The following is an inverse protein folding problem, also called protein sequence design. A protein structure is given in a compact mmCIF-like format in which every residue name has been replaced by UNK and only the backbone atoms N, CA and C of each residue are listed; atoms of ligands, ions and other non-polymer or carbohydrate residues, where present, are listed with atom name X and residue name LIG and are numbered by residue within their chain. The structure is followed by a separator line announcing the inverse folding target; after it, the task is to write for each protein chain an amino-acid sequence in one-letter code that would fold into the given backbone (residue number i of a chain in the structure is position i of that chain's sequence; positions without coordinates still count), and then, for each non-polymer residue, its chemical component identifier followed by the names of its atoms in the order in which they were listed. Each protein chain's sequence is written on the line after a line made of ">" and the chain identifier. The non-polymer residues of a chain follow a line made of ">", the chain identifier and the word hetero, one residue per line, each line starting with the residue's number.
data_IF_404714228328
#
_entry.id   IF_404714228328
#
_cell.length_a   1.000
_cell.length_b   1.000
_cell.length_c   1.000
_cell.angle_alpha   90.00
_cell.angle_beta   90.00
_cell.angle_gamma   90.00
#
_symmetry.space_group_name_H-M   'P 1'
#
loop_
_entity.id
_entity.type
_entity.pdbx_description
1 polymer ?
#
# COMPACT_ATOMS: atom_id res chain seq x y z
N UNK A 1 21.42 14.52 16.32
CA UNK A 1 20.83 15.03 14.66
C UNK A 1 19.37 15.23 15.76
N UNK A 2 19.74 16.91 15.33
CA UNK A 2 18.45 16.90 16.17
C UNK A 2 17.24 17.35 15.04
N UNK A 3 15.26 17.02 15.29
CA UNK A 3 14.46 17.09 14.55
C UNK A 3 12.92 17.38 15.30
N UNK A 4 12.28 18.41 14.38
CA UNK A 4 11.07 18.24 15.58
C UNK A 4 10.28 17.26 15.38
N UNK A 5 10.41 16.09 14.30
CA UNK A 5 10.32 14.43 14.27
C UNK A 5 10.74 13.69 13.83
N UNK A 6 10.59 12.72 14.86
CA UNK A 6 11.25 11.42 14.12
C UNK A 6 10.22 10.27 13.62
N UNK A 7 10.02 9.64 12.77
CA UNK A 7 9.05 8.98 12.03
C UNK A 7 10.04 7.09 12.11
N UNK A 8 9.15 6.75 12.46
CA UNK A 8 9.95 5.48 12.38
C UNK A 8 9.19 4.20 11.55
N UNK A 9 9.92 3.78 10.24
CA UNK A 9 8.99 3.62 9.02
C UNK A 9 8.70 4.49 7.98
N UNK A 10 9.47 3.71 6.87
CA UNK A 10 9.05 4.61 5.19
C UNK A 10 8.08 3.95 4.57
N UNK A 11 6.93 3.12 5.20
CA UNK A 11 5.78 2.76 4.72
C UNK A 11 4.93 4.09 4.37
N UNK A 12 3.79 4.24 3.61
CA UNK A 12 2.27 4.05 3.45
C UNK A 12 2.24 5.22 4.65
N UNK A 13 2.16 4.57 5.60
CA UNK A 13 1.63 5.25 6.81
C UNK A 13 2.79 6.64 7.22
N UNK A 14 4.06 6.20 7.13
CA UNK A 14 5.35 6.74 7.04
C UNK A 14 5.42 8.38 6.58
N UNK A 15 4.90 8.17 5.33
CA UNK A 15 5.07 9.09 4.68
C UNK A 15 4.18 9.80 4.60
N UNK A 16 3.07 8.73 4.67
CA UNK A 16 1.91 10.38 5.02
C UNK A 16 1.92 11.44 6.08
N UNK A 17 2.51 10.74 7.39
CA UNK A 17 2.70 11.53 8.54
C UNK A 17 3.75 12.32 8.22
N UNK A 18 4.90 12.37 7.44
CA UNK A 18 6.13 12.71 7.48
C UNK A 18 5.59 13.89 6.14
N UNK A 19 4.84 13.95 5.54
CA UNK A 19 4.34 15.04 4.09
C UNK A 19 3.75 16.18 5.00
N UNK A 20 2.75 15.47 5.54
CA UNK A 20 1.40 16.18 6.62
C UNK A 20 1.97 16.75 7.30
N UNK A 21 3.10 16.58 7.79
CA UNK A 21 4.04 17.51 8.95
C UNK A 21 4.88 18.74 8.49
N UNK A 22 5.51 17.93 7.22
CA UNK A 22 6.63 18.49 6.15
C UNK A 22 6.04 19.87 5.92
N UNK A 23 4.68 19.67 5.30
CA UNK A 23 3.96 20.67 4.86
C UNK A 23 3.62 21.86 5.79
N UNK A 24 3.54 21.91 6.86
CA UNK A 24 3.71 22.73 8.18
C UNK A 24 4.70 23.25 8.40
N UNK A 25 5.98 22.74 7.97
CA UNK A 25 7.04 23.50 7.89
C UNK A 25 7.84 22.63 9.48
N UNK A 26 7.37 21.61 9.59
CA UNK A 26 8.21 21.21 10.92
C UNK A 26 9.42 20.03 10.34
N UNK A 27 10.39 20.08 10.82
CA UNK A 27 11.73 19.69 10.50
C UNK A 27 11.68 17.75 11.21
N UNK A 28 11.19 17.36 9.58
CA UNK A 28 11.26 15.59 9.91
C UNK A 28 12.17 14.70 9.39
N UNK A 29 12.38 13.19 10.23
CA UNK A 29 13.28 12.95 9.76
C UNK A 29 12.19 11.14 9.42
N UNK A 30 12.34 10.39 8.50
CA UNK A 30 11.94 8.99 8.65
C UNK A 30 13.09 7.95 8.40
N UNK A 31 13.25 6.95 9.55
CA UNK A 31 13.99 5.94 9.74
C UNK A 31 12.93 4.83 8.89
N UNK A 32 14.07 4.24 7.89
CA UNK A 32 13.23 3.07 7.07
C UNK A 32 14.30 1.93 6.71
N UNK A 33 13.89 0.54 7.26
CA UNK A 33 14.61 -0.48 7.59
C UNK A 33 15.30 -0.89 5.96
N UNK A 34 13.68 -0.64 4.73
CA UNK A 34 13.85 -0.78 3.64
C UNK A 34 13.03 -0.39 2.63
N UNK A 35 12.71 -1.35 1.82
CA UNK A 35 11.40 -1.54 0.61
C UNK A 35 10.51 -1.28 1.65
N UNK A 36 9.34 -0.95 1.14
CA UNK A 36 8.30 -0.85 1.95
C UNK A 36 6.95 -1.92 1.58
N UNK A 37 5.88 -2.04 2.42
CA UNK A 37 4.49 -3.28 1.87
C UNK A 37 3.94 -2.34 0.81
N UNK A 38 4.20 -1.35 0.61
CA UNK A 38 3.76 -0.56 -0.98
C UNK A 38 4.14 -1.45 -2.29
N UNK A 39 5.35 -2.38 -2.30
CA UNK A 39 5.56 -2.72 -3.16
C UNK A 39 4.41 -4.26 -3.40
N UNK A 40 3.54 -4.32 -2.44
CA UNK A 40 2.46 -5.81 -2.82
C UNK A 40 1.14 -4.83 -3.71
N UNK A 41 1.38 -3.31 -3.85
CA UNK A 41 0.48 -2.46 -4.60
C UNK A 41 -0.46 -2.90 -5.59
N UNK A 42 -1.82 -3.06 -5.46
CA UNK A 42 -2.81 -3.71 -6.74
C UNK A 42 -3.40 -2.27 -7.86
N UNK A 43 -2.86 -1.16 -7.63
CA UNK A 43 -2.92 -0.25 -8.43
C UNK A 43 -3.67 0.63 -7.70
N UNK A 44 -4.25 0.19 -6.72
CA UNK A 44 -5.51 0.74 -5.98
C UNK A 44 -5.61 0.84 -4.57
N UNK A 45 -6.02 1.57 -3.41
CA UNK A 45 -6.05 2.00 -2.59
C UNK A 45 -7.48 1.66 -2.00
N UNK A 46 -7.15 0.35 -1.00
CA UNK A 46 -8.62 0.03 0.07
C UNK A 46 -9.11 0.84 1.14
N UNK A 47 -10.31 1.43 1.31
CA UNK A 47 -10.48 1.72 2.75
C UNK A 47 -11.45 0.94 3.48
N UNK A 48 -12.66 0.19 3.05
CA UNK A 48 -13.15 -0.25 3.68
C UNK A 48 -13.98 -1.46 2.63
N UNK A 49 -13.49 -2.73 2.24
CA UNK A 49 -14.03 -3.85 1.45
C UNK A 49 -15.03 -4.83 1.94
N UNK A 50 -14.81 -4.96 3.21
CA UNK A 50 -15.99 -6.35 3.67
C UNK A 50 -16.15 -5.76 5.15
N UNK A 51 -17.39 -5.96 5.46
CA UNK A 51 -17.48 -6.02 6.70
C UNK A 51 -18.45 -7.41 7.50
N UNK A 52 -18.11 -8.34 8.33
CA UNK A 52 -18.88 -9.13 8.84
C UNK A 52 -19.44 -10.40 7.29
N UNK A 53 -18.21 -10.31 6.56
CA UNK A 53 -17.69 -11.27 5.49
C UNK A 53 -18.85 -10.78 4.09
N UNK A 54 -19.16 -9.59 4.89
CA UNK A 54 -20.59 -9.39 3.52
C UNK A 54 -19.95 -8.36 2.88
N UNK A 55 -19.58 -8.05 1.31
CA UNK A 55 -18.98 -7.02 0.92
C UNK A 55 -19.83 -5.68 0.86
N UNK A 56 -18.93 -4.43 0.99
CA UNK A 56 -19.28 -3.38 1.30
C UNK A 56 -19.44 -2.15 0.06
N UNK A 57 -20.13 -1.34 -0.38
CA UNK A 57 -20.81 -0.29 -0.95
C UNK A 57 -20.20 0.96 -0.87
N UNK A 58 -20.87 1.30 0.56
CA UNK A 58 -20.57 2.39 1.09
C UNK A 58 -19.78 2.27 2.23
N UNK A 59 -18.30 2.57 2.58
CA UNK A 59 -17.38 2.88 3.04
C UNK A 59 -17.87 3.22 4.62
N UNK A 60 -17.96 4.46 4.47
CA UNK A 60 -18.08 5.42 5.70
C UNK A 60 -19.56 4.91 6.54
N UNK A 61 -20.36 4.52 5.81
CA UNK A 61 -21.60 4.13 6.32
C UNK A 61 -21.47 2.61 7.14
N UNK A 62 -20.45 2.06 6.33
CA UNK A 62 -20.28 0.49 6.82
C UNK A 62 -19.18 0.39 8.20
N UNK A 63 -18.29 1.91 8.31
CA UNK A 63 -17.72 1.61 9.38
C UNK A 63 -18.84 2.00 10.75
N UNK A 64 -20.03 2.13 10.41
CA UNK A 64 -20.88 2.21 12.16
C UNK A 64 -20.65 1.06 12.40
N UNK A 65 -20.75 0.19 11.86
CA UNK A 65 -21.08 -1.48 12.44
C UNK A 65 -19.68 -1.87 12.53
N UNK A 66 -18.03 -1.57 12.89
CA UNK A 66 -17.09 -1.45 13.32
C UNK A 66 -16.69 -1.91 14.38
N UNK A 67 -16.51 -2.75 15.44
CA UNK A 67 -16.27 -2.63 16.77
C UNK A 67 -15.55 -1.37 17.42
N UNK A 68 -15.50 -1.30 18.32
CA UNK A 68 -14.78 0.43 19.18
C UNK A 68 -13.60 0.11 19.54
N UNK A 69 -13.15 -0.91 19.07
CA UNK A 69 -11.53 -1.55 19.39
C UNK A 69 -10.68 -0.79 18.16
N UNK A 70 -11.90 -0.64 16.69
CA UNK A 70 -10.79 -0.28 15.11
C UNK A 70 -10.66 0.94 15.20
N UNK A 71 -9.32 0.87 14.58
CA UNK A 71 -8.46 2.39 13.98
C UNK A 71 -9.76 3.76 13.78
N UNK A 72 -10.34 2.96 12.58
CA UNK A 72 -11.84 4.05 11.88
C UNK A 72 -12.49 4.49 13.28
N UNK A 73 -13.36 3.66 14.60
CA UNK A 73 -13.63 4.58 15.15
C UNK A 73 -12.97 5.17 16.43
N UNK A 74 -11.78 4.30 17.16
CA UNK A 74 -10.91 5.51 17.94
C UNK A 74 -10.36 6.88 17.00
N UNK A 75 -10.20 6.79 15.27
CA UNK A 75 -9.75 8.09 15.09
C UNK A 75 -11.22 8.99 15.46
N UNK A 76 -12.40 8.49 15.40
CA UNK A 76 -13.53 8.72 15.39
C UNK A 76 -14.82 9.25 13.95
N UNK A 77 -15.87 8.86 13.91
CA UNK A 77 -16.16 8.77 12.58
C UNK A 77 -16.50 9.83 12.02
N UNK A 78 -16.70 10.93 12.91
CA UNK A 78 -16.85 12.56 12.76
C UNK A 78 -15.78 13.33 11.71
N UNK A 79 -14.71 12.69 12.46
CA UNK A 79 -13.38 12.91 11.06
C UNK A 79 -13.03 11.88 10.00
N UNK A 80 -13.64 10.94 10.08
CA UNK A 80 -13.01 9.88 8.80
C UNK A 80 -13.59 10.87 7.17
N UNK A 81 -14.61 10.72 7.09
CA UNK A 81 -15.01 11.70 5.82
C UNK A 81 -14.11 13.17 5.38
N UNK A 82 -13.96 13.71 6.46
CA UNK A 82 -12.95 14.99 5.96
C UNK A 82 -11.36 14.22 6.02
N UNK A 83 -10.67 13.33 6.75
CA UNK A 83 -9.68 12.67 6.74
C UNK A 83 -9.56 11.70 5.06
N UNK A 84 -10.31 10.97 4.94
CA UNK A 84 -10.13 10.73 3.55
C UNK A 84 -10.31 11.44 2.18
N UNK A 85 -11.08 12.47 2.45
CA UNK A 85 -10.72 13.84 1.52
C UNK A 85 -9.40 14.03 1.63
N UNK A 86 -8.80 14.68 2.53
CA UNK A 86 -7.57 15.06 2.88
C UNK A 86 -6.58 14.07 2.42
N UNK A 87 -6.72 12.61 2.87
CA UNK A 87 -6.06 11.37 2.51
C UNK A 87 -5.88 11.55 0.48
N UNK A 88 -6.83 11.33 -0.46
CA UNK A 88 -6.91 12.05 -1.49
C UNK A 88 -6.16 13.44 -1.63
N UNK A 89 -6.15 14.57 -1.26
CA UNK A 89 -5.59 15.65 -1.94
C UNK A 89 -4.33 15.44 -1.97
N UNK A 90 -3.79 14.32 -0.42
CA UNK A 90 -2.24 14.88 -0.38
C UNK A 90 -1.60 13.73 -1.46
N UNK A 91 -2.36 12.21 -1.74
CA UNK A 91 -1.78 12.02 -2.55
C UNK A 91 -1.70 12.53 -4.07
N UNK A 92 -2.68 13.18 -4.02
CA UNK A 92 -3.11 13.60 -5.60
C UNK A 92 -2.16 15.00 -5.22
N UNK A 93 -1.36 15.73 -4.63
CA UNK A 93 -0.70 16.81 -4.68
C UNK A 93 0.66 16.54 -4.54
N UNK A 94 0.99 15.19 -4.09
CA UNK A 94 2.08 14.36 -4.08
C UNK A 94 2.28 13.62 -5.30
N UNK A 95 1.54 14.09 -6.53
CA UNK A 95 2.15 13.50 -7.84
C UNK A 95 1.36 12.20 -8.37
N UNK A 96 0.52 11.76 -7.18
CA UNK A 96 -0.31 10.61 -7.96
C UNK A 96 -1.60 11.36 -9.08
N UNK A 97 -1.74 10.03 -9.94
CA UNK A 97 -3.14 10.62 -10.33
C UNK A 97 -4.47 9.14 -9.79
N UNK A 98 -5.06 9.66 -8.86
CA UNK A 98 -6.15 8.73 -8.35
C UNK A 98 -7.53 9.43 -8.82
N UNK A 99 -8.71 8.05 -9.04
CA UNK A 99 -9.94 8.86 -9.28
C UNK A 99 -10.71 7.71 -7.72
N UNK A 100 -11.57 7.82 -7.16
CA UNK A 100 -12.56 7.23 -6.47
C UNK A 100 -13.35 8.31 -5.26
N UNK A 101 -14.32 7.67 -4.67
CA UNK A 101 -15.24 8.27 -3.91
C UNK A 101 -14.94 7.26 -2.24
N UNK A 102 -14.68 8.25 -0.71
CA UNK A 102 -14.97 7.66 0.14
C UNK A 102 -16.34 6.61 0.87
N UNK A 103 -17.35 7.46 0.00
CA UNK A 103 -18.89 6.81 0.15
C UNK A 103 -19.39 5.87 -0.55
N UNK A 104 -18.39 5.87 -1.37
CA UNK A 104 -18.97 4.55 -2.60
C UNK A 104 -17.37 3.60 -3.31
N UNK A 105 -17.28 2.80 -2.78
CA UNK A 105 -16.30 2.06 -3.42
C UNK A 105 -16.64 1.41 -5.10
N UNK A 106 -15.58 1.26 -5.45
CA UNK A 106 -15.78 1.18 -7.16
C UNK A 106 -15.07 -0.29 -7.56
N UNK A 107 -15.15 -0.88 -8.60
CA UNK A 107 -14.68 -2.31 -8.25
C UNK A 107 -13.15 -2.06 -9.27
N UNK A 108 -11.84 -3.17 -9.37
CA UNK A 108 -11.02 -3.00 -9.72
C UNK A 108 -10.90 -4.83 -10.82
N UNK A 109 -10.74 -5.01 -11.59
CA UNK A 109 -10.19 -6.41 -11.81
C UNK A 109 -9.09 -6.65 -11.26
N UNK A 110 -9.38 -7.90 -11.04
CA UNK A 110 -7.98 -8.44 -10.53
C UNK A 110 -7.04 -9.59 -11.30
N UNK A 111 -6.17 -10.33 -10.93
CA UNK A 111 -5.39 -11.38 -11.68
C UNK A 111 -6.07 -12.21 -11.55
N UNK A 112 -7.15 -12.50 -10.33
CA UNK A 112 -7.65 -13.78 -10.38
C UNK A 112 -9.27 -13.70 -11.22
N UNK A 113 -9.46 -12.39 -12.08
CA UNK A 113 -10.42 -12.64 -13.01
C UNK A 113 -11.56 -11.79 -12.15
N UNK A 114 -11.49 -11.58 -10.65
CA UNK A 114 -12.76 -11.32 -10.03
C UNK A 114 -12.65 -10.17 -9.80
N UNK A 115 -13.84 -9.13 -9.84
CA UNK A 115 -13.81 -8.35 -9.47
C UNK A 115 -13.57 -7.14 -7.85
N UNK A 116 -12.77 -6.53 -7.30
CA UNK A 116 -13.00 -5.95 -6.28
C UNK A 116 -13.03 -4.86 -5.82
N UNK A 117 -14.03 -4.53 -4.91
CA UNK A 117 -14.11 -3.53 -4.04
C UNK A 117 -12.84 -2.85 -3.47
N UNK A 118 -12.78 -1.08 -3.79
CA UNK A 118 -11.84 -0.44 -3.88
C UNK A 118 -12.49 1.17 -3.76
N UNK A 119 -11.58 1.51 -3.33
CA UNK A 119 -11.75 3.57 -2.70
C UNK A 119 -11.18 3.99 -3.95
N UNK A 120 -9.46 4.00 -3.77
CA UNK A 120 -8.82 5.06 -4.81
C UNK A 120 -8.19 4.36 -5.61
N UNK A 121 -8.15 4.13 -6.92
CA UNK A 121 -7.07 3.49 -8.22
C UNK A 121 -6.52 4.40 -8.75
N UNK A 122 -5.70 4.47 -9.44
CA UNK A 122 -4.29 4.88 -10.11
C UNK A 122 -5.17 4.98 -11.41
N UNK A 123 -5.08 6.31 -12.00
CA UNK A 123 -5.41 6.93 -13.48
C UNK A 123 -4.55 5.52 -14.54
N UNK A 124 -3.99 4.69 -14.22
CA UNK A 124 -2.93 3.46 -15.08
C UNK A 124 -4.30 2.43 -15.30
N UNK A 125 -5.24 2.19 -13.93
CA UNK A 125 -5.69 1.03 -13.98
C UNK A 125 -7.24 1.36 -14.36
N UNK A 126 -8.09 0.64 -14.63
CA UNK A 126 -9.49 0.56 -15.06
C UNK A 126 -10.30 0.42 -13.79
N UNK A 127 -11.48 1.30 -13.65
CA UNK A 127 -12.31 1.17 -12.90
C UNK A 127 -13.84 1.07 -13.62
N UNK A 128 -14.63 -0.01 -12.64
CA UNK A 128 -16.01 -0.05 -13.02
C UNK A 128 -16.91 0.03 -11.71
N UNK A 129 -18.16 0.64 -12.10
CA UNK A 129 -19.46 0.94 -11.36
C UNK A 129 -19.85 -0.61 -10.69
N UNK A 130 -19.80 -1.52 -11.38
CA UNK A 130 -20.63 -3.13 -11.09
C UNK A 130 -19.87 -3.93 -11.19
N UNK A 131 -19.58 -4.46 -9.85
CA UNK A 131 -18.49 -5.81 -9.99
C UNK A 131 -19.23 -7.01 -10.70
N UNK A 132 -20.84 -7.27 -11.20
CA UNK A 132 -21.10 -8.06 -11.67
C UNK A 132 -21.08 -7.99 -13.74
N UNK A 133 -20.54 -6.48 -14.12
CA UNK A 133 -20.22 -6.38 -15.08
C UNK A 133 -19.17 -6.36 -15.72
N UNK A 134 -18.62 -6.49 -17.22
CA UNK A 134 -17.98 -6.29 -18.02
C UNK A 134 -18.16 -5.81 -19.61
N UNK A 135 -17.79 -4.47 -19.78
CA UNK A 135 -18.37 -4.18 -20.69
C UNK A 135 -17.86 -4.49 -22.13
N UNK A 136 -16.88 -5.83 -22.74
CA UNK A 136 -16.92 -6.15 -23.03
C UNK A 136 -17.00 -7.95 -23.63
N UNK A 137 -17.03 -8.29 -24.60
CA UNK A 137 -17.52 -9.47 -24.82
C UNK A 137 -16.17 -9.99 -25.45
N UNK A 138 -15.00 -9.80 -26.06
CA UNK A 138 -14.24 -10.20 -26.33
C UNK A 138 -12.65 -10.03 -25.93
N UNK A 139 -12.18 -10.70 -25.19
CA UNK A 139 -10.58 -9.77 -24.54
C UNK A 139 -9.55 -10.93 -25.22
N UNK A 140 -8.48 -9.77 -25.73
CA UNK A 140 -6.96 -10.29 -25.75
C UNK A 140 -6.14 -10.16 -24.51
N UNK A 141 -5.62 -11.31 -23.78
CA UNK A 141 -4.39 -11.19 -22.78
C UNK A 141 -3.51 -11.25 -23.54
N UNK A 142 -2.50 -10.09 -23.74
CA UNK A 142 -1.04 -10.01 -23.73
C UNK A 142 -0.23 -10.29 -22.58
N UNK A 143 0.97 -11.03 -23.11
CA UNK A 143 1.20 -11.66 -21.89
C UNK A 143 3.17 -11.17 -22.82
N UNK A 144 3.90 -11.13 -21.87
CA UNK A 144 5.61 -11.09 -22.73
C UNK A 144 6.14 -12.34 -22.66
N UNK A 145 6.53 -12.77 -23.65
CA UNK A 145 6.99 -14.07 -24.25
C UNK A 145 8.06 -14.86 -22.13
N UNK A 146 8.09 -15.47 -21.68
CA UNK A 146 8.82 -15.82 -20.17
C UNK A 146 8.08 -14.86 -19.29
N UNK A 147 7.69 -14.25 -19.26
CA UNK A 147 7.10 -12.95 -18.01
C UNK A 147 5.94 -14.32 -17.31
N UNK A 148 6.49 -14.96 -16.12
CA UNK A 148 5.51 -15.67 -14.95
C UNK A 148 5.05 -15.35 -14.45
N UNK A 149 5.05 -14.15 -13.96
CA UNK A 149 4.64 -13.20 -12.66
C UNK A 149 3.21 -12.65 -13.17
N UNK A 150 2.71 -13.31 -14.26
CA UNK A 150 1.33 -12.37 -15.20
C UNK A 150 0.38 -14.07 -15.13
N UNK A 151 -0.31 -14.13 -13.88
CA UNK A 151 -1.12 -15.63 -14.31
C UNK A 151 -2.52 -15.53 -15.05
N UNK A 152 -2.09 -15.34 -16.64
CA UNK A 152 -3.13 -15.41 -17.16
C UNK A 152 -4.21 -16.05 -17.23
N UNK A 153 -4.11 -17.19 -17.25
CA UNK A 153 -4.97 -18.43 -17.20
C UNK A 153 -6.09 -18.40 -15.93
N UNK A 154 -6.00 -17.73 -14.97
CA UNK A 154 -6.95 -17.15 -13.92
C UNK A 154 -7.84 -15.97 -14.38
N UNK A 155 -7.26 -14.88 -15.04
CA UNK A 155 -7.52 -14.01 -15.91
C UNK A 155 -8.30 -14.46 -16.62
N UNK A 156 -7.94 -15.36 -17.68
CA UNK A 156 -9.14 -15.94 -18.47
C UNK A 156 -10.04 -16.69 -18.02
N UNK A 157 -9.85 -17.47 -16.98
CA UNK A 157 -11.00 -18.50 -16.42
C UNK A 157 -12.02 -17.34 -15.31
N UNK A 158 -11.60 -16.12 -14.68
CA UNK A 158 -12.58 -15.23 -14.21
C UNK A 158 -13.43 -14.50 -15.18
N UNK A 159 -12.74 -13.92 -16.45
CA UNK A 159 -13.38 -13.43 -17.39
C UNK A 159 -14.93 -14.55 -18.50
N UNK A 160 -14.94 -15.79 -17.78
CA UNK A 160 -16.06 -16.66 -18.61
C UNK A 160 -17.21 -16.33 -18.13
N UNK A 161 -16.91 -15.37 -16.11
CA UNK A 161 -18.11 -15.38 -15.36
C UNK A 161 -19.24 -14.18 -16.41
N UNK A 162 -18.34 -13.25 -16.43
CA UNK A 162 -18.72 -12.10 -17.49
C UNK A 162 -19.22 -12.60 -18.79
N UNK A 163 -19.40 -13.66 -19.34
CA UNK A 163 -19.27 -13.92 -20.80
C UNK A 163 -18.56 -13.58 -22.14
N UNK A 164 -17.47 -13.59 -21.53
CA UNK A 164 -16.09 -12.64 -21.81
C UNK A 164 -15.73 -13.96 -23.10
N UNK A 165 -15.42 -14.04 -24.04
CA UNK A 165 -14.40 -14.32 -25.10
C UNK A 165 -13.27 -14.24 -24.62
N UNK A 166 -12.39 -14.64 -24.22
CA UNK A 166 -10.95 -14.65 -23.47
C UNK A 166 -9.79 -15.31 -24.40
N UNK A 167 -8.75 -15.04 -25.33
CA UNK A 167 -7.91 -15.44 -25.79
C UNK A 167 -6.36 -15.05 -25.28
N UNK A 168 -5.39 -15.46 -24.99
CA UNK A 168 -4.05 -15.30 -24.29
C UNK A 168 -3.07 -15.41 -25.84
N UNK A 169 -2.57 -14.59 -25.57
CA UNK A 169 -1.35 -14.43 -26.92
C UNK A 169 -0.10 -14.12 -25.95
N UNK A 170 1.06 -14.37 -26.78
CA UNK A 170 2.47 -13.75 -26.08
C UNK A 170 3.17 -12.62 -27.25
N UNK A 171 3.70 -11.84 -26.95
CA UNK A 171 4.51 -10.59 -27.48
C UNK A 171 5.86 -11.58 -26.64
N UNK A 172 6.64 -11.41 -28.33
CA UNK A 172 8.72 -11.60 -28.26
C UNK A 172 8.84 -9.97 -28.45
N UNK A 173 9.96 -9.37 -27.74
CA UNK A 173 10.65 -8.25 -28.35
C UNK A 173 11.74 -8.73 -28.15
N UNK A 174 12.65 -8.01 -28.99
CA UNK A 174 14.16 -7.92 -29.40
C UNK A 174 14.89 -7.66 -27.92
N UNK A 175 14.76 -6.51 -27.60
CA UNK A 175 14.60 -6.01 -26.08
C UNK A 175 14.53 -6.98 -25.30
N UNK A 176 13.26 -7.49 -24.93
CA UNK A 176 13.22 -8.45 -23.95
C UNK A 176 14.32 -9.77 -24.12
N UNK A 177 14.23 -10.12 -25.14
CA UNK A 177 15.52 -11.30 -25.82
C UNK A 177 16.87 -11.26 -24.99
N UNK A 178 17.22 -9.49 -25.03
CA UNK A 178 18.60 -8.77 -24.31
C UNK A 178 18.61 -8.80 -23.61
N UNK A 179 17.83 -9.29 -21.89
CA UNK A 179 17.19 -9.21 -20.56
C UNK A 179 17.23 -10.67 -20.54
N UNK A 180 17.06 -11.51 -21.30
CA UNK A 180 16.75 -12.99 -20.72
C UNK A 180 18.00 -14.09 -21.19
N UNK A 181 19.00 -13.65 -20.27
CA UNK A 181 20.71 -14.16 -19.90
C UNK A 181 19.68 -15.12 -18.80
N UNK A 182 18.77 -14.77 -17.85
CA UNK A 182 18.45 -16.01 -17.07
C UNK A 182 16.75 -15.86 -17.49
N UNK A 183 16.70 -17.42 -16.91
CA UNK A 183 14.68 -16.96 -16.90
C UNK A 183 14.58 -16.26 -15.50
N UNK A 184 15.29 -15.90 -14.38
CA UNK A 184 15.16 -14.99 -13.11
C UNK A 184 14.82 -13.55 -13.54
N UNK A 185 15.26 -12.96 -14.85
CA UNK A 185 15.31 -11.59 -15.14
C UNK A 185 14.40 -10.96 -15.93
N UNK A 186 13.05 -11.98 -16.51
CA UNK A 186 12.09 -11.77 -16.85
C UNK A 186 10.68 -11.38 -15.78
N UNK A 187 11.51 -10.28 -14.41
CA UNK A 187 10.67 -9.41 -13.82
C UNK A 187 10.09 -8.39 -14.55
N UNK A 188 8.81 -8.15 -13.33
CA UNK A 188 7.90 -6.72 -13.64
C UNK A 188 8.79 -5.59 -13.62
N UNK A 189 9.73 -5.02 -12.87
CA UNK A 189 10.84 -4.17 -12.58
C UNK A 189 11.04 -4.07 -13.83
N UNK A 190 12.53 -4.74 -14.34
CA UNK A 190 13.25 -5.18 -15.61
C UNK A 190 12.29 -4.98 -17.16
N UNK A 191 11.31 -5.33 -16.80
CA UNK A 191 10.18 -5.07 -18.29
C UNK A 191 10.29 -3.76 -18.30
N UNK A 192 9.69 -3.08 -17.05
CA UNK A 192 9.06 -1.61 -17.18
C UNK A 192 10.68 -0.86 -17.58
N UNK A 193 11.68 -1.40 -17.07
CA UNK A 193 12.74 -0.24 -17.15
C UNK A 193 13.15 -0.08 -18.83
N UNK A 194 13.18 -1.47 -19.65
CA UNK A 194 12.92 -1.69 -20.74
C UNK A 194 11.82 -0.45 -21.50
N UNK A 195 10.42 -0.44 -21.09
CA UNK A 195 9.76 0.15 -21.26
C UNK A 195 9.90 2.20 -21.21
N UNK A 196 10.73 2.06 -20.35
CA UNK A 196 10.82 3.25 -19.73
C UNK A 196 12.15 3.93 -20.83
N UNK A 197 12.46 3.22 -21.78
CA UNK A 197 13.55 3.30 -22.71
C UNK A 197 12.93 4.22 -24.15
N UNK A 198 13.60 4.86 -24.67
CA UNK A 198 12.76 5.27 -26.23
C UNK A 198 12.30 4.12 -27.05
N UNK A 199 11.46 4.32 -27.75
CA UNK A 199 11.23 3.45 -29.34
C UNK A 199 10.37 2.10 -28.46
N UNK A 200 10.71 1.83 -27.32
CA UNK A 200 10.06 0.29 -26.81
C UNK A 200 8.54 0.23 -26.56
N UNK A 201 8.35 1.42 -26.66
CA UNK A 201 6.51 1.00 -26.67
C UNK A 201 5.81 1.37 -27.95
N UNK A 202 6.80 2.05 -28.70
CA UNK A 202 5.90 2.52 -30.29
C UNK A 202 6.33 0.69 -30.93
N UNK A 203 7.05 -0.09 -30.79
CA UNK A 203 7.43 -1.29 -31.02
C UNK A 203 6.47 -2.02 -30.68
N UNK A 204 5.89 -2.14 -29.11
CA UNK A 204 5.02 -2.71 -28.68
C UNK A 204 3.30 -2.31 -28.60
N UNK A 205 3.18 -1.17 -29.13
CA UNK A 205 1.44 -0.95 -29.58
C UNK A 205 1.60 -1.37 -31.03
N UNK A 206 2.59 -1.46 -32.18
CA UNK A 206 2.50 -1.72 -33.17
C UNK A 206 1.75 -3.63 -33.14
N UNK A 207 2.74 -3.92 -32.68
CA UNK A 207 2.74 -5.73 -32.22
C UNK A 207 1.18 -5.87 -31.25
N UNK A 208 1.26 -5.00 -30.50
CA UNK A 208 -0.22 -5.09 -29.83
C UNK A 208 -1.68 -5.12 -30.56
N UNK A 209 -1.66 -3.79 -31.68
CA UNK A 209 -2.56 -3.63 -32.35
C UNK A 209 -2.79 -4.61 -33.06
N UNK A 210 -2.01 -5.46 -33.68
CA UNK A 210 -1.99 -6.88 -34.63
C UNK A 210 -2.58 -7.95 -34.03
N UNK A 211 -2.20 -7.91 -32.77
CA UNK A 211 -2.36 -9.02 -32.00
C UNK A 211 -3.99 -8.87 -31.74
N UNK A 212 -4.49 -7.70 -30.99
CA UNK A 212 -5.67 -7.39 -30.80
C UNK A 212 -6.29 -6.98 -31.96
N UNK A 213 -6.43 -7.46 -33.53
CA UNK A 213 -7.45 -7.61 -33.70
C UNK A 213 -8.40 -8.44 -33.84
N UNK A 214 -10.11 -7.73 -34.25
CA UNK A 214 -10.82 -9.13 -33.96
C UNK A 214 -11.52 -9.15 -32.34
N UNK A 215 -10.48 -8.22 -31.37
CA UNK A 215 -10.69 -7.98 -30.13
C UNK A 215 -11.39 -6.80 -29.62
N UNK A 216 -12.16 -6.50 -28.70
CA UNK A 216 -12.71 -5.68 -28.13
C UNK A 216 -11.63 -4.76 -27.01
N UNK A 217 -11.45 -5.50 -26.57
CA UNK A 217 -10.08 -5.48 -25.46
C UNK A 217 -9.06 -5.68 -25.13
N UNK A 218 -7.62 -5.10 -24.65
CA UNK A 218 -6.65 -5.62 -24.48
C UNK A 218 -6.28 -5.70 -22.86
N UNK A 219 -5.95 -6.69 -22.25
CA UNK A 219 -5.41 -6.91 -20.75
C UNK A 219 -4.12 -7.27 -20.63
N UNK A 220 -3.59 -6.25 -20.18
CA UNK A 220 -2.36 -6.50 -20.25
C UNK A 220 -1.50 -6.59 -18.03
N UNK A 221 -0.36 -7.12 -18.42
CA UNK A 221 0.17 -7.01 -16.84
C UNK A 221 0.76 -5.24 -16.78
N UNK A 222 0.44 -4.68 -15.21
CA UNK A 222 1.12 -3.18 -15.44
C UNK A 222 2.48 -3.50 -14.76
N UNK A 223 3.05 -3.33 -15.96
CA UNK A 223 4.71 -3.22 -15.95
C UNK A 223 5.49 -1.86 -16.86
N UNK A 224 4.61 -1.40 -16.94
CA UNK A 224 4.72 0.10 -17.28
C UNK A 224 4.75 1.59 -16.48
N UNK A 225 6.00 2.17 -17.26
CA UNK A 225 6.40 3.67 -16.44
C UNK A 225 6.87 3.06 -15.15
N UNK A 226 7.98 2.77 -14.75
CA UNK A 226 8.75 2.26 -13.08
C UNK A 226 9.15 4.08 -13.02
N UNK A 227 9.66 4.28 -13.78
CA UNK A 227 10.46 5.91 -13.58
C UNK A 227 9.90 7.20 -14.73
N UNK A 228 8.72 6.52 -15.67
CA UNK A 228 8.39 7.55 -16.11
C UNK A 228 7.37 7.76 -16.55
N UNK A 229 6.51 8.39 -15.48
CA UNK A 229 4.95 8.25 -14.55
C UNK A 229 3.98 8.28 -16.52
N UNK A 230 4.51 9.23 -17.29
CA UNK A 230 3.49 9.03 -18.97
C UNK A 230 3.28 8.12 -19.59
N UNK A 231 4.40 6.91 -19.14
CA UNK A 231 4.56 5.55 -20.32
C UNK A 231 3.16 4.85 -20.28
N UNK A 232 2.28 4.37 -19.20
CA UNK A 232 0.79 3.99 -19.31
C UNK A 232 -0.18 4.58 -20.12
N UNK A 233 -0.08 6.27 -20.38
CA UNK A 233 -0.99 7.23 -21.15
C UNK A 233 -0.60 6.84 -22.26
N UNK A 234 0.62 6.99 -23.09
CA UNK A 234 1.23 6.68 -23.95
C UNK A 234 1.16 5.42 -24.70
N UNK A 235 0.98 4.28 -23.57
CA UNK A 235 0.59 3.06 -24.34
C UNK A 235 -1.03 2.99 -24.60
N UNK A 236 -1.72 3.61 -24.30
CA UNK A 236 -2.97 3.93 -23.95
C UNK A 236 -3.83 4.47 -25.24
N UNK A 237 -2.85 5.68 -25.56
CA UNK A 237 -3.12 6.36 -26.46
C UNK A 237 -2.66 5.63 -27.95
N UNK A 238 -1.19 4.63 -28.20
CA UNK A 238 -0.98 4.00 -28.80
C UNK A 238 -1.67 2.78 -29.62
N UNK A 239 -2.46 1.96 -28.46
CA UNK A 239 -3.39 1.12 -28.74
C UNK A 239 -4.69 1.28 -29.24
N UNK A 240 -4.88 1.07 -30.13
CA UNK A 240 -6.31 1.31 -30.86
C UNK A 240 -7.30 0.90 -29.98
N UNK A 241 -7.45 -0.41 -29.22
CA UNK A 241 -8.28 -0.98 -28.05
C UNK A 241 -8.77 -0.19 -26.68
N UNK A 242 -8.97 0.02 -26.30
CA UNK A 242 -9.12 -0.18 -24.83
C UNK A 242 -8.36 -0.91 -23.74
N UNK A 243 -7.38 -0.64 -23.34
CA UNK A 243 -6.55 -1.12 -22.49
C UNK A 243 -6.37 -1.50 -21.08
N UNK A 244 -6.87 -2.15 -20.17
CA UNK A 244 -6.81 -2.71 -18.94
C UNK A 244 -5.30 -3.07 -18.38
N UNK A 245 -4.70 -2.38 -17.38
CA UNK A 245 -3.57 -3.15 -16.93
C UNK A 245 -4.16 -3.77 -15.53
N UNK A 246 -3.19 -4.70 -15.07
CA UNK A 246 -3.79 -5.81 -14.28
C UNK A 246 -2.65 -5.83 -13.63
N UNK A 247 -2.42 -5.80 -12.09
CA UNK A 247 -1.32 -6.24 -11.32
C UNK A 247 -0.63 -7.38 -11.62
N UNK A 248 0.43 -7.63 -11.53
CA UNK A 248 1.42 -8.48 -11.55
C UNK A 248 2.01 -9.06 -10.22
N UNK A 249 2.36 -10.52 -10.20
CA UNK A 249 2.98 -10.58 -8.90
C UNK A 249 3.99 -9.66 -8.45
N UNK A 250 4.08 -9.72 -7.21
CA UNK A 250 5.21 -8.40 -7.04
C UNK A 250 6.26 -8.86 -7.21
N UNK A 251 7.09 -7.66 -7.52
CA UNK A 251 7.01 -6.74 -6.99
C UNK A 251 6.24 -5.46 -7.74
N UNK A 252 5.31 -4.92 -7.42
CA UNK A 252 4.61 -3.73 -8.13
C UNK A 252 4.94 -3.02 -8.88
N UNK A 253 5.61 -2.88 -10.11
CA UNK A 253 5.50 -0.93 -10.88
C UNK A 253 5.32 -0.28 -10.46
N UNK A 254 3.81 0.00 -10.41
CA UNK A 254 2.60 0.98 -9.66
C UNK A 254 3.11 1.44 -8.18
N UNK A 255 3.55 0.27 -7.36
CA UNK A 255 3.68 0.44 -6.24
C UNK A 255 4.97 1.40 -5.70
N UNK A 256 6.48 0.65 -6.40
CA UNK A 256 7.30 1.21 -6.12
C UNK A 256 7.46 2.91 -6.82
N UNK A 257 6.81 2.96 -8.27
CA UNK A 257 6.34 4.30 -8.45
C UNK A 257 5.61 5.04 -7.70
N UNK A 258 4.70 4.57 -6.76
CA UNK A 258 4.21 4.86 -5.85
C UNK A 258 4.56 5.45 -4.71
N UNK A 259 5.68 4.53 -4.18
CA UNK A 259 6.47 5.16 -3.17
C UNK A 259 7.83 5.52 -3.56
N UNK A 260 8.34 5.69 -4.47
CA UNK A 260 9.08 6.89 -4.89
C UNK A 260 8.69 8.35 -4.85
N UNK A 261 7.35 8.07 -6.02
CA UNK A 261 6.54 9.74 -5.36
C UNK A 261 6.44 10.39 -4.29
N UNK A 262 6.20 9.53 -3.47
CA UNK A 262 5.63 10.15 -1.98
C UNK A 262 7.31 10.53 -1.58
N UNK A 263 8.27 9.67 -1.24
CA UNK A 263 9.39 9.67 -0.69
C UNK A 263 9.93 11.16 -1.30
N UNK A 264 10.07 11.30 -3.14
CA UNK A 264 10.35 12.76 -3.45
C UNK A 264 9.91 13.80 -3.01
N UNK A 265 8.30 13.51 -2.94
CA UNK A 265 7.12 14.52 -2.11
C UNK A 265 7.86 15.34 -0.81
N UNK A 266 8.16 14.37 0.05
CA UNK A 266 8.67 14.16 1.60
C UNK A 266 10.37 15.19 1.37
N UNK A 267 10.79 14.50 0.57
CA UNK A 267 12.30 15.13 0.47
C UNK A 267 12.00 16.58 -0.15
N UNK A 268 11.27 17.20 -0.98
CA UNK A 268 10.70 18.49 -1.63
C UNK A 268 10.35 19.24 -0.55
N UNK A 269 9.72 19.24 0.51
CA UNK A 269 9.58 19.45 1.44
C UNK A 269 10.26 19.60 2.44
N UNK A 270 11.94 18.85 2.35
CA UNK A 270 13.00 19.36 3.16
C UNK A 270 13.24 18.01 4.31
N UNK A 271 12.28 16.65 4.15
CA UNK A 271 12.15 16.45 5.25
C UNK A 271 13.85 14.87 4.55
N UNK A 272 14.14 14.51 5.72
CA UNK A 272 15.24 13.60 5.90
C UNK A 272 14.85 12.22 5.67
N UNK A 273 15.08 11.41 4.62
CA UNK A 273 14.91 10.15 4.28
C UNK A 273 16.26 9.37 4.83
N UNK A 274 15.88 8.24 5.73
CA UNK A 274 17.16 7.43 5.71
C UNK A 274 16.82 6.05 5.87
N UNK A 275 17.18 5.64 4.30
CA UNK A 275 16.51 4.23 3.65
C UNK A 275 17.69 3.61 4.10
N UNK A 276 17.34 1.82 4.07
CA UNK A 276 18.46 0.75 4.48
C UNK A 276 18.68 1.07 6.24
N UNK A 277 18.44 2.18 6.99
CA UNK A 277 18.58 2.07 8.05
C UNK A 277 17.03 1.37 9.42
N UNK A 278 17.79 0.71 10.92
CA UNK A 278 16.89 0.53 11.45
C UNK A 278 17.24 1.04 12.92
N UNK A 279 16.19 2.10 13.79
CA UNK A 279 16.07 2.09 14.79
C UNK A 279 16.09 1.09 16.37
N UNK A 280 17.06 0.72 16.89
CA UNK A 280 17.64 -0.07 17.55
C UNK A 280 16.98 -0.01 18.88
N UNK A 281 17.37 0.73 19.88
CA UNK A 281 16.76 1.64 21.02
C UNK A 281 16.64 2.75 20.77
N UNK A 282 16.01 3.22 22.18
CA UNK A 282 15.42 4.67 22.37
C UNK A 282 15.50 4.67 24.13
N UNK A 283 16.21 5.79 24.32
CA UNK A 283 15.94 6.68 25.79
C UNK A 283 15.06 7.23 26.56
N UNK A 284 14.15 6.56 27.06
CA UNK A 284 13.02 7.40 27.68
C UNK A 284 13.23 8.11 29.22
N UNK A 285 12.99 9.12 29.64
CA UNK A 285 12.79 9.71 30.71
C UNK A 285 11.19 10.62 30.87
N UNK A 286 10.91 10.63 32.79
CA UNK A 286 10.07 10.82 32.66
C UNK A 286 8.45 10.79 31.84
N UNK A 287 8.80 9.60 31.14
CA UNK A 287 7.62 8.93 30.25
C UNK A 287 7.89 9.90 29.19
N UNK A 288 8.87 10.56 28.65
CA UNK A 288 8.97 10.83 27.35
C UNK A 288 10.16 10.12 26.98
N UNK A 289 10.37 9.92 25.24
CA UNK A 289 11.16 9.61 24.34
C UNK A 289 12.64 10.78 23.77
N UNK A 290 13.20 10.53 24.65
CA UNK A 290 14.30 11.78 24.35
C UNK A 290 15.20 11.76 22.69
N UNK A 291 15.44 10.76 22.92
CA UNK A 291 16.50 9.56 21.70
C UNK A 291 16.14 8.51 21.30
N UNK A 292 16.56 8.42 19.81
CA UNK A 292 16.86 7.28 19.19
C UNK A 292 18.22 6.71 18.98
N UNK A 293 18.23 5.33 18.56
CA UNK A 293 19.62 5.29 18.14
C UNK A 293 19.72 4.33 16.88
N UNK A 294 20.21 4.21 16.01
CA UNK A 294 20.08 3.55 14.43
C UNK A 294 21.54 2.71 14.39
N UNK A 295 21.32 1.48 13.76
CA UNK A 295 22.17 0.86 13.13
C UNK A 295 23.74 1.60 12.20
N UNK A 296 23.29 1.91 11.25
CA UNK A 296 23.75 2.68 10.20
C UNK A 296 24.83 4.06 10.55
N UNK A 297 24.50 4.29 12.09
CA UNK A 297 24.89 6.41 12.39
C UNK A 297 25.36 5.82 13.92
N UNK A 298 25.80 4.72 14.24
CA UNK A 298 26.81 4.62 15.79
C UNK A 298 26.20 5.20 17.00
N UNK A 299 27.16 5.88 17.24
CA UNK A 299 27.07 7.01 18.13
C UNK A 299 26.25 8.05 18.02
N UNK A 300 25.87 8.42 16.81
CA UNK A 300 24.70 9.73 16.70
C UNK A 300 23.61 9.07 16.73
N UNK A 301 23.11 10.31 18.11
CA UNK A 301 21.97 10.53 18.78
C UNK A 301 21.05 10.88 17.96
N UNK A 302 19.61 10.77 17.63
CA UNK A 302 18.52 11.50 16.87
C UNK A 302 17.62 11.58 18.26
N UNK A 303 17.35 13.13 18.20
CA UNK A 303 16.52 13.72 19.11
C UNK A 303 15.28 14.26 18.76
N UNK A 304 14.09 13.96 19.31
CA UNK A 304 13.28 15.55 18.52
C UNK A 304 12.30 15.49 19.88
N UNK A 305 11.25 16.60 19.54
CA UNK A 305 10.36 16.71 20.01
C UNK A 305 9.39 15.66 20.26
N UNK A 306 9.13 15.18 19.06
CA UNK A 306 7.98 14.31 18.69
C UNK A 306 8.48 12.96 17.76
N UNK A 307 8.20 11.48 18.48
CA UNK A 307 8.41 10.44 17.63
C UNK A 307 6.53 9.61 17.33
N UNK A 308 6.75 9.30 16.02
CA UNK A 308 5.88 8.40 15.39
C UNK A 308 5.84 6.86 15.10
N UNK A 309 5.38 5.97 15.63
CA UNK A 309 5.79 4.35 15.27
C UNK A 309 4.85 3.94 14.00
N UNK A 310 5.16 3.99 12.98
CA UNK A 310 4.74 3.85 11.90
C UNK A 310 5.80 2.22 11.07
N UNK A 311 6.06 1.36 12.51
CA UNK A 311 7.14 0.61 11.77
C UNK A 311 6.25 -0.89 10.73
N UNK A 312 5.02 -0.97 11.05
CA UNK A 312 3.98 -1.67 10.33
C UNK A 312 4.01 -2.96 11.30
N UNK A 313 3.20 -3.81 10.80
CA UNK A 313 2.74 -5.44 11.47
C UNK A 313 3.64 -6.04 11.49
N UNK A 314 3.02 -7.33 11.20
CA UNK A 314 4.73 -8.54 11.40
C UNK A 314 5.15 -8.81 9.96
N UNK A 315 4.60 -8.34 9.09
CA UNK A 315 5.20 -8.63 7.93
C UNK A 315 6.61 -7.87 7.37
N UNK A 316 6.37 -6.26 8.08
CA UNK A 316 7.58 -5.25 8.48
C UNK A 316 8.17 -5.41 9.47
N UNK A 317 7.86 -6.32 10.50
CA UNK A 317 8.61 -6.54 11.88
C UNK A 317 8.54 -5.61 12.91
N UNK A 318 7.58 -4.70 12.39
CA UNK A 318 7.09 -3.93 13.74
C UNK A 318 6.48 -4.79 14.90
N UNK A 319 5.89 -5.52 14.47
CA UNK A 319 5.56 -6.59 15.91
C UNK A 319 6.56 -8.17 15.33
N UNK A 320 6.56 -9.18 16.70
CA UNK A 320 7.76 -10.03 16.25
C UNK A 320 6.86 -11.04 17.21
N UNK A 321 7.01 -12.23 16.67
CA UNK A 321 6.07 -13.13 17.32
C UNK A 321 6.90 -14.48 17.21
N UNK A 322 7.51 -14.88 18.35
CA UNK A 322 8.30 -16.21 18.60
C UNK A 322 7.35 -16.96 19.54
N UNK A 323 7.79 -18.20 19.40
CA UNK A 323 7.29 -19.53 20.58
C UNK A 323 6.19 -19.12 22.04
N UNK A 324 6.64 -18.42 22.54
CA UNK A 324 6.38 -17.73 23.96
C UNK A 324 6.12 -16.44 24.17
N UNK A 325 6.06 -15.15 23.04
CA UNK A 325 5.42 -14.21 22.94
C UNK A 325 6.04 -13.27 22.09
N UNK A 326 4.65 -12.38 21.88
CA UNK A 326 4.54 -10.78 21.07
C UNK A 326 4.79 -9.88 21.39
N UNK A 327 5.67 -9.64 20.72
CA UNK A 327 6.28 -7.96 21.55
C UNK A 327 6.59 -7.15 20.24
N UNK A 328 6.51 -5.48 20.22
CA UNK A 328 7.07 -4.54 19.47
C UNK A 328 8.89 -4.43 20.12
N UNK A 329 9.63 -4.89 19.02
CA UNK A 329 11.38 -5.03 19.28
C UNK A 329 11.71 -4.21 19.49
N UNK A 330 11.52 -2.50 19.41
CA UNK A 330 12.56 -0.97 19.27
C UNK A 330 12.13 -1.02 21.34
N UNK A 331 11.20 -0.47 21.49
CA UNK A 331 10.72 -0.22 22.90
C UNK A 331 10.37 -0.93 23.85
N UNK A 332 9.83 -2.26 23.36
CA UNK A 332 8.88 -2.86 24.29
C UNK A 332 7.92 -2.57 24.21
N UNK A 333 7.18 -2.00 23.38
CA UNK A 333 5.71 -1.65 23.79
C UNK A 333 4.60 -2.54 23.95
N UNK A 334 3.60 -1.86 25.34
CA UNK A 334 2.33 -2.58 25.80
C UNK A 334 1.37 -3.14 24.20
N UNK A 335 1.40 -4.56 23.70
CA UNK A 335 0.30 -5.13 22.93
C UNK A 335 -0.81 -5.62 23.01
N UNK A 336 -1.96 -4.70 22.15
CA UNK A 336 -3.33 -5.31 22.59
C UNK A 336 -3.19 -6.73 21.82
N UNK A 337 -3.53 -7.57 22.13
CA UNK A 337 -3.66 -8.99 21.55
C UNK A 337 -3.57 -9.64 23.02
N UNK A 338 -3.83 -11.08 22.91
CA UNK A 338 -3.83 -12.14 23.86
C UNK A 338 -2.92 -12.72 24.09
N UNK A 339 -2.21 -13.26 25.23
CA UNK A 339 -1.31 -13.34 26.05
C UNK A 339 -0.92 -15.30 25.64
N UNK A 340 -2.26 -15.85 25.33
CA UNK A 340 -2.22 -17.31 25.50
C UNK A 340 -2.00 -17.66 23.98
N UNK A 341 -0.52 -18.55 23.24
CA UNK A 341 -0.68 -18.64 22.02
C UNK A 341 -1.72 -19.42 21.83
N UNK A 342 -2.35 -20.29 22.17
CA UNK A 342 -3.41 -21.34 21.28
C UNK A 342 -4.69 -20.53 20.58
N UNK A 343 -4.52 -19.17 21.73
CA UNK A 343 -5.72 -17.87 21.03
C UNK A 343 -5.66 -17.54 19.92
N UNK A 344 -4.00 -17.41 19.19
CA UNK A 344 -3.94 -16.48 18.22
C UNK A 344 -4.19 -16.88 16.89
N UNK A 345 -4.61 -18.18 16.86
CA UNK A 345 -5.05 -18.32 15.73
C UNK A 345 -5.96 -19.57 15.58
N UNK A 346 -6.80 -19.66 14.51
CA UNK A 346 -7.83 -20.76 14.07
C UNK A 346 -7.24 -22.17 13.57
N UNK A 347 -7.23 -23.24 13.63
CA UNK A 347 -7.17 -24.76 13.22
C UNK A 347 -7.71 -24.60 11.75
N UNK A 348 -8.43 -23.72 11.13
CA UNK A 348 -8.85 -23.31 9.55
C UNK A 348 -7.79 -22.33 9.23
N UNK A 349 -6.91 -22.32 8.57
CA UNK A 349 -6.18 -21.55 8.33
C UNK A 349 -6.75 -20.46 7.24
N UNK A 350 -7.70 -20.49 6.72
CA UNK A 350 -8.92 -19.31 6.22
C UNK A 350 -10.25 -19.01 6.89
N UNK A 351 -9.99 -19.81 8.17
CA UNK A 351 -10.74 -18.57 8.98
C UNK A 351 -10.16 -17.62 9.70
N UNK A 352 -10.94 -16.81 10.53
CA UNK A 352 -10.25 -15.35 10.89
C UNK A 352 -9.26 -15.70 11.99
N UNK A 353 -8.49 -15.56 11.63
CA UNK A 353 -7.30 -15.40 12.96
C UNK A 353 -6.96 -14.52 13.47
N UNK A 354 -7.08 -14.62 14.64
CA UNK A 354 -7.06 -13.48 16.00
C UNK A 354 -5.83 -12.56 15.79
N UNK A 355 -4.83 -13.23 15.42
CA UNK A 355 -3.14 -12.44 15.56
C UNK A 355 -3.38 -11.54 14.63
N UNK A 356 -4.58 -11.32 13.25
CA UNK A 356 -4.52 -10.10 12.50
C UNK A 356 -5.15 -9.15 13.11
N UNK A 357 -5.45 -8.95 14.11
CA UNK A 357 -5.67 -8.13 14.99
C UNK A 357 -5.30 -7.52 16.09
N UNK A 358 -3.85 -8.19 16.46
CA UNK A 358 -2.86 -8.05 17.32
C UNK A 358 -2.25 -6.86 16.92
N UNK A 359 -1.74 -5.84 17.74
CA UNK A 359 -0.83 -4.11 17.33
C UNK A 359 -0.47 -4.08 19.10
N UNK A 360 0.19 -2.93 18.32
CA UNK A 360 1.06 -1.96 19.40
C UNK A 360 -0.26 -1.32 20.23
N UNK A 361 -0.39 -1.24 21.62
CA UNK A 361 -1.72 -0.82 22.12
C UNK A 361 -1.41 0.75 22.53
N UNK A 362 -2.74 1.78 22.61
CA UNK A 362 -2.42 2.93 22.69
C UNK A 362 -3.72 4.08 23.30
N UNK A 363 -3.43 5.06 23.66
CA UNK A 363 -5.02 5.60 24.67
C UNK A 363 -5.40 5.76 23.52
N UNK A 364 -6.38 6.85 23.70
CA UNK A 364 -7.54 7.29 23.33
C UNK A 364 -6.96 8.56 22.01
N UNK A 365 -5.99 8.74 22.22
CA UNK A 365 -4.70 10.24 21.13
C UNK A 365 -3.68 9.44 20.34
N UNK A 366 -3.78 8.26 19.99
CA UNK A 366 -2.92 7.18 19.72
C UNK A 366 -1.48 7.39 20.29
N UNK A 367 -1.39 7.78 21.65
CA UNK A 367 -0.22 7.34 22.02
C UNK A 367 0.23 6.46 22.28
N UNK A 368 1.42 5.67 22.47
CA UNK A 368 2.24 4.70 22.49
C UNK A 368 1.83 4.26 23.87
N UNK A 369 1.31 2.83 24.45
CA UNK A 369 1.49 2.06 26.01
C UNK A 369 2.61 2.05 26.30
N UNK A 370 3.44 1.68 27.19
CA UNK A 370 4.66 1.90 27.83
C UNK A 370 3.83 1.27 29.16
N UNK A 371 4.13 -0.27 29.80
CA UNK A 371 3.78 -0.67 31.17
C UNK A 371 2.46 -0.25 31.84
N UNK A 372 1.88 0.16 31.15
CA UNK A 372 0.17 0.73 31.23
C UNK A 372 -0.01 2.56 31.15
N UNK A 373 1.26 2.60 31.16
CA UNK A 373 1.28 4.43 30.97
C UNK A 373 1.75 4.80 29.42
N UNK A 374 0.86 5.86 29.56
CA UNK A 374 1.07 6.16 27.75
C UNK A 374 2.29 7.39 27.75
N UNK A 375 3.01 7.30 26.85
CA UNK A 375 4.13 7.39 26.80
C UNK A 375 4.05 9.09 25.97
N UNK A 376 4.57 10.13 26.45
CA UNK A 376 3.95 11.87 25.65
C UNK A 376 3.74 12.15 24.99
N UNK A 377 5.27 11.31 24.35
CA UNK A 377 5.82 12.40 22.95
C UNK A 377 5.54 11.17 21.27
N UNK A 378 4.76 9.79 21.88
CA UNK A 378 5.12 9.04 21.15
C UNK A 378 4.45 8.21 20.35
N UNK A 379 3.80 8.52 19.14
CA UNK A 379 2.45 8.41 18.37
C UNK A 379 2.53 7.56 17.59
N UNK A 380 1.14 6.08 17.27
CA UNK A 380 1.47 5.00 16.66
C UNK A 380 0.59 5.71 15.35
N UNK A 381 0.68 5.24 14.10
CA UNK A 381 -0.09 4.86 13.21
C UNK A 381 0.04 3.91 11.90
N UNK A 382 -0.88 3.37 11.44
CA UNK A 382 -1.00 2.54 10.15
C UNK A 382 -1.39 1.49 11.05
N UNK A 383 -0.58 -0.24 9.84
CA UNK A 383 -0.83 -1.21 9.93
C UNK A 383 0.23 -2.06 11.82
N UNK A 384 0.61 -1.13 12.05
CA UNK A 384 1.40 -1.76 13.59
C UNK A 384 -0.03 -1.72 14.28
N UNK A 385 -0.77 -0.72 14.42
CA UNK A 385 -1.69 -0.34 15.69
C UNK A 385 -2.62 -1.83 15.54
N UNK A 386 -3.48 -2.05 16.67
CA UNK A 386 -4.13 -3.17 16.78
C UNK A 386 -5.73 -2.95 16.52
N UNK A 387 -6.56 -3.95 16.62
CA UNK A 387 -7.82 -3.75 16.41
C UNK A 387 -8.92 -3.74 15.39
N UNK A 388 -7.83 -3.84 13.79
CA UNK A 388 -8.41 -4.63 12.80
C UNK A 388 -7.79 -5.78 12.26
N UNK A 389 -8.83 -6.29 11.24
CA UNK A 389 -8.15 -7.53 10.44
C UNK A 389 -8.22 -6.67 9.17
N UNK A 390 -7.18 -5.81 8.54
CA UNK A 390 -7.18 -5.25 7.22
C UNK A 390 -7.14 -6.16 5.77
N UNK A 391 -6.71 -7.81 6.23
CA UNK A 391 -6.52 -8.60 5.12
C UNK A 391 -7.97 -9.31 4.41
N UNK A 392 -8.70 -9.38 5.76
CA UNK A 392 -9.96 -9.52 5.64
C UNK A 392 -11.02 -8.81 5.11
N UNK A 393 -10.98 -7.09 5.70
CA UNK A 393 -11.78 -6.30 5.55
C UNK A 393 -11.16 -5.38 4.50
N UNK A 394 -10.06 -5.53 3.93
CA UNK A 394 -9.96 -4.74 3.05
C UNK A 394 -9.58 -3.46 3.80
N UNK A 395 -9.14 -3.08 4.51
CA UNK A 395 -9.49 -1.76 5.05
C UNK A 395 -7.51 -1.32 4.86
N UNK A 396 -6.66 -1.71 4.79
CA UNK A 396 -5.12 -1.98 5.50
C UNK A 396 -4.34 -0.38 4.78
N UNK A 397 -5.30 -0.04 3.71
CA UNK A 397 -4.30 1.49 3.34
C UNK A 397 -5.19 2.36 3.39
N UNK A 398 -6.24 2.49 3.95
CA UNK A 398 -7.36 3.52 4.32
C UNK A 398 -6.75 3.65 6.15
N UNK A 399 -6.37 2.27 6.57
CA UNK A 399 -5.76 2.64 8.43
C UNK A 399 -4.63 3.28 8.03
N UNK A 400 -4.02 2.92 7.07
CA UNK A 400 -2.40 3.78 6.96
C UNK A 400 -2.77 5.42 7.08
N UNK A 401 -3.43 5.77 5.98
CA UNK A 401 -3.64 6.99 5.52
C UNK A 401 -4.14 8.18 6.54
N UNK A 402 -5.27 6.94 7.18
CA UNK A 402 -6.43 8.03 7.88
C UNK A 402 -5.66 7.97 9.38
N UNK A 403 -5.15 7.26 9.90
CA UNK A 403 -4.50 7.15 11.39
C UNK A 403 -3.45 7.65 11.02
N UNK A 404 -2.26 8.12 10.11
CA UNK A 404 -1.19 9.22 10.35
C UNK A 404 -1.42 10.67 10.31
N UNK A 405 -2.95 10.43 9.28
CA UNK A 405 -3.54 12.37 9.66
C UNK A 405 -3.70 12.80 10.69
N UNK A 406 -4.51 11.98 11.21
CA UNK A 406 -4.72 12.06 12.16
C UNK A 406 -3.83 12.32 13.63
N UNK A 407 -2.86 11.09 13.71
CA UNK A 407 -1.65 11.25 14.33
C UNK A 407 -0.59 12.31 14.00
N UNK A 408 -0.79 12.71 12.73
CA UNK A 408 0.23 14.40 12.52
C UNK A 408 -1.08 15.51 13.42
N UNK A 409 -2.28 15.48 13.31
CA UNK A 409 -3.20 16.21 13.47
C UNK A 409 -2.88 16.63 15.32
N UNK A 410 -2.86 15.42 15.49
CA UNK A 410 -2.65 15.64 17.63
C UNK A 410 -0.92 16.24 17.68
N UNK A 411 0.10 15.83 16.88
CA UNK A 411 1.05 16.51 16.95
C UNK A 411 1.13 18.08 16.84
N UNK A 412 0.34 18.41 16.12
CA UNK A 412 0.33 20.12 15.21
C UNK A 412 -0.55 21.11 16.00
N UNK A 413 -1.24 20.31 17.46
CA UNK A 413 -2.03 21.04 18.41
C UNK A 413 -1.16 21.56 19.18
#
# INVERSE_FOLDING_TARGET
>A
MKFDNIIIGGGLSGLTCGIKLAEQGKKCAIVSSGQSAIHFFSGSFDLLSKVNEEEVTNPLESMKALPDTHPYKRVGLDKIERLTNDALHLLVRSGLNLTGQADRNHFTLTPMGVMKPTWLTLSDFTSFDNKDSFPWKKAVILNFSGFLDFHTLFIKDGLKKFDVQAQIKNVSMKQFEAIRKNPSEMRSTNIAKEFDKENAIDEFAQKANVLSDGFDVVILPAVFGLFNKTIADKLKEKIEKPVLLLPAIPPSVPGIRTQITLRERFQELGGTYLLGDNVEEGVFENGRLLEIRTNNHGDIKFEADQFILASGSFYSKGIVATHDKLYEPIFGLDIEGDSDREKWFDEKIFNDQAFMRYGVKTDQNFRAMMNGEPVENLYVAGSVLGGANPLKEGSGAGISLLTSLHAAEQILK
#
